data_IF_043237500971
#
_entry.id   IF_043237500971
#
_cell.length_a   1.000
_cell.length_b   1.000
_cell.length_c   1.000
_cell.angle_alpha   90.00
_cell.angle_beta   90.00
_cell.angle_gamma   90.00
#
_symmetry.space_group_name_H-M   'P 1'
#
loop_
_entity.id
_entity.type
_entity.pdbx_description
1 polymer ?
#
# COMPACT_ATOMS: atom_id res chain seq x y z
N UNK A 1 -82.88 24.77 -25.70
CA UNK A 1 -81.38 24.80 -25.40
C UNK A 1 -80.88 24.72 -24.27
N UNK A 2 -79.88 23.83 -24.55
CA UNK A 2 -79.33 22.72 -23.44
C UNK A 2 -77.51 23.40 -23.62
N UNK A 3 -77.01 23.88 -22.36
CA UNK A 3 -75.49 23.52 -22.30
C UNK A 3 -74.59 22.77 -22.06
N UNK A 4 -73.52 22.37 -23.49
CA UNK A 4 -73.03 21.29 -23.10
C UNK A 4 -71.84 21.86 -22.08
N UNK A 5 -71.67 20.90 -20.82
CA UNK A 5 -70.82 20.92 -20.22
C UNK A 5 -69.23 20.01 -20.53
N UNK A 6 -68.60 21.25 -20.31
CA UNK A 6 -67.00 20.39 -21.07
C UNK A 6 -66.07 20.51 -19.25
N UNK A 7 -66.30 19.05 -19.51
CA UNK A 7 -65.22 18.50 -18.21
C UNK A 7 -63.95 18.26 -18.49
N UNK A 8 -62.95 19.73 -18.39
CA UNK A 8 -61.76 19.32 -18.18
C UNK A 8 -61.11 18.26 -17.35
N UNK A 9 -60.69 17.28 -17.56
CA UNK A 9 -59.49 16.02 -17.02
C UNK A 9 -58.27 17.08 -17.08
N UNK A 10 -58.20 17.21 -15.85
CA UNK A 10 -56.68 17.67 -15.14
C UNK A 10 -55.94 16.54 -15.11
N UNK A 11 -55.28 16.00 -15.65
CA UNK A 11 -54.03 14.65 -15.42
C UNK A 11 -52.67 15.31 -14.69
N UNK A 12 -52.86 14.60 -13.63
CA UNK A 12 -51.21 14.86 -12.41
C UNK A 12 -50.14 14.54 -13.20
N UNK A 13 -49.20 15.76 -13.82
CA UNK A 13 -47.79 15.41 -14.57
C UNK A 13 -47.29 14.85 -13.28
N UNK A 14 -47.01 13.58 -12.78
CA UNK A 14 -46.19 12.68 -12.06
C UNK A 14 -44.90 12.83 -12.75
N UNK A 15 -43.97 13.94 -11.98
CA UNK A 15 -42.82 14.70 -11.61
C UNK A 15 -42.01 13.40 -11.38
N UNK A 16 -41.53 11.76 -12.55
CA UNK A 16 -40.94 11.38 -11.94
C UNK A 16 -39.03 11.75 -11.34
N UNK A 17 -38.78 11.99 -10.27
CA UNK A 17 -37.36 12.68 -10.05
C UNK A 17 -36.75 11.36 -10.21
N UNK A 18 -35.81 11.07 -10.80
CA UNK A 18 -35.09 9.97 -11.10
C UNK A 18 -33.66 10.80 -10.52
N UNK A 19 -33.51 9.87 -8.92
CA UNK A 19 -32.69 9.93 -8.27
C UNK A 19 -31.39 9.46 -8.98
N UNK A 20 -30.92 10.56 -9.66
CA UNK A 20 -29.26 9.57 -10.17
C UNK A 20 -28.44 9.59 -8.84
N UNK A 21 -28.55 7.96 -8.48
CA UNK A 21 -27.77 7.37 -7.48
C UNK A 21 -26.40 7.97 -7.73
N UNK A 22 -25.16 8.64 -7.18
CA UNK A 22 -23.99 8.35 -6.79
C UNK A 22 -24.03 7.31 -6.54
N UNK A 23 -23.23 6.23 -7.67
CA UNK A 23 -22.65 5.19 -6.99
C UNK A 23 -21.48 5.39 -6.32
N UNK A 24 -20.75 4.39 -5.13
CA UNK A 24 -19.63 4.57 -4.83
C UNK A 24 -18.69 5.80 -5.82
N UNK A 25 -18.27 6.44 -5.16
CA UNK A 25 -17.04 7.53 -5.65
C UNK A 25 -15.87 5.99 -5.73
N UNK A 26 -15.51 5.58 -6.72
CA UNK A 26 -14.19 4.77 -7.20
C UNK A 26 -13.27 5.38 -6.09
N UNK A 27 -12.41 4.94 -5.74
CA UNK A 27 -11.49 5.03 -4.86
C UNK A 27 -10.28 5.70 -5.52
N UNK A 28 -10.10 7.42 -5.30
CA UNK A 28 -9.26 7.72 -6.41
C UNK A 28 -7.89 7.77 -5.88
N UNK A 29 -7.30 6.74 -6.50
CA UNK A 29 -5.57 6.53 -6.34
C UNK A 29 -4.87 7.55 -6.98
N UNK A 30 -4.16 8.62 -7.43
CA UNK A 30 -3.18 9.82 -8.03
C UNK A 30 -2.26 8.95 -8.75
N UNK A 31 -2.13 8.93 -10.16
CA UNK A 31 -0.83 8.99 -10.77
C UNK A 31 0.59 9.81 -9.99
N UNK A 32 1.89 9.28 -9.78
CA UNK A 32 2.77 9.43 -9.16
C UNK A 32 3.22 10.44 -10.16
N UNK A 33 3.51 11.65 -9.73
CA UNK A 33 4.57 12.39 -10.68
C UNK A 33 6.06 11.64 -10.81
N UNK A 34 6.78 11.90 -11.38
CA UNK A 34 8.08 11.47 -11.83
C UNK A 34 9.45 11.63 -10.47
N UNK A 35 9.87 11.42 -9.77
CA UNK A 35 10.70 12.05 -9.10
C UNK A 35 9.93 12.04 -7.33
N UNK A 36 8.66 12.04 -7.50
CA UNK A 36 7.99 12.36 -6.12
C UNK A 36 7.67 11.02 -4.68
N UNK A 37 8.21 9.82 -5.48
CA UNK A 37 8.50 8.45 -4.56
C UNK A 37 10.27 7.98 -4.86
N UNK A 38 10.50 8.68 -4.93
CA UNK A 38 11.84 8.21 -5.48
C UNK A 38 12.58 6.76 -4.64
N UNK A 39 11.94 6.94 -3.09
CA UNK A 39 12.12 5.60 -2.57
C UNK A 39 11.32 4.49 -3.15
N UNK A 40 10.69 4.27 -3.65
CA UNK A 40 9.52 3.61 -4.21
C UNK A 40 10.08 2.41 -4.78
N UNK A 41 9.95 1.02 -4.48
CA UNK A 41 10.60 0.11 -5.70
C UNK A 41 9.37 -0.97 -5.85
N UNK A 42 9.69 -2.10 -7.11
CA UNK A 42 9.18 -2.74 -7.70
C UNK A 42 9.72 -3.55 -7.39
N UNK A 43 9.60 -4.57 -6.44
CA UNK A 43 9.97 -6.30 -5.96
C UNK A 43 9.41 -7.14 -7.22
N UNK A 44 10.33 -7.57 -7.52
CA UNK A 44 9.66 -8.90 -9.31
C UNK A 44 10.59 -10.30 -8.99
N UNK A 45 9.63 -11.09 -9.17
CA UNK A 45 9.63 -12.56 -8.74
C UNK A 45 10.28 -13.11 -10.16
N UNK A 46 10.83 -13.67 -10.89
CA UNK A 46 10.94 -14.20 -12.16
C UNK A 46 10.25 -13.31 -13.28
N UNK A 47 10.81 -11.90 -12.85
CA UNK A 47 10.70 -10.72 -14.46
C UNK A 47 9.15 -10.25 -14.40
N UNK A 48 7.89 -11.04 -12.70
CA UNK A 48 7.03 -10.50 -12.77
C UNK A 48 6.72 -9.37 -11.38
N UNK A 49 6.10 -8.06 -11.91
CA UNK A 49 5.80 -7.64 -10.16
C UNK A 49 5.09 -8.64 -9.18
N UNK A 50 5.33 -8.88 -8.03
CA UNK A 50 5.01 -9.15 -6.87
C UNK A 50 4.32 -8.13 -5.59
N UNK A 51 5.44 -7.13 -5.33
CA UNK A 51 5.16 -6.45 -4.19
C UNK A 51 5.91 -4.79 -4.29
N UNK A 52 5.83 -4.43 -3.54
CA UNK A 52 5.99 -2.83 -3.48
C UNK A 52 7.44 -3.04 -2.60
N UNK A 53 8.22 -2.30 -2.33
CA UNK A 53 9.11 -2.12 -0.78
C UNK A 53 9.57 -0.69 -1.39
N UNK A 54 10.75 -0.18 -0.08
CA UNK A 54 11.70 1.18 0.00
C UNK A 54 12.81 0.78 0.06
N UNK A 55 13.44 1.81 -0.34
CA UNK A 55 15.31 1.43 -0.64
C UNK A 55 15.49 2.58 0.98
N UNK A 56 16.22 2.33 1.72
CA UNK A 56 16.83 2.33 2.97
C UNK A 56 18.23 2.77 2.85
N UNK A 57 18.76 2.37 1.78
CA UNK A 57 20.42 2.94 1.54
C UNK A 57 20.37 2.56 0.07
N UNK A 58 21.76 2.73 -0.21
CA UNK A 58 21.72 2.91 -1.76
C UNK A 58 21.82 1.50 -1.82
N UNK A 59 21.99 0.28 -1.16
CA UNK A 59 22.23 -1.48 -0.95
C UNK A 59 21.23 -2.07 -0.56
N UNK A 60 20.57 -1.45 0.18
CA UNK A 60 19.07 -2.14 1.00
C UNK A 60 17.87 -1.80 0.68
N UNK A 61 16.56 -2.79 0.83
CA UNK A 61 15.38 -2.18 0.47
C UNK A 61 14.59 -2.91 1.40
N UNK A 62 13.61 -2.80 2.44
CA UNK A 62 12.69 -3.05 3.01
C UNK A 62 11.29 -3.38 2.66
N UNK A 63 10.58 -4.34 2.82
CA UNK A 63 9.68 -5.30 2.08
C UNK A 63 7.90 -5.99 3.15
N UNK A 64 7.39 -6.74 2.84
CA UNK A 64 7.08 -7.48 3.73
C UNK A 64 7.43 -8.97 3.44
N UNK A 65 7.74 -9.52 4.48
CA UNK A 65 8.23 -10.84 4.60
C UNK A 65 7.40 -11.60 3.90
N UNK A 66 6.28 -11.54 4.17
CA UNK A 66 5.62 -12.52 3.25
C UNK A 66 5.40 -12.66 1.27
N UNK A 67 5.92 -11.39 1.02
CA UNK A 67 7.14 -11.85 -0.17
C UNK A 67 7.64 -12.30 -0.96
N UNK A 68 8.38 -13.01 0.20
CA UNK A 68 9.76 -13.40 -0.21
C UNK A 68 9.94 -14.98 0.38
N UNK A 69 8.90 -14.91 1.47
CA UNK A 69 8.84 -16.18 2.39
C UNK A 69 8.02 -17.49 1.58
N UNK A 70 8.64 -18.47 1.91
CA UNK A 70 8.07 -19.88 1.62
C UNK A 70 7.18 -20.16 2.91
N UNK A 71 5.57 -20.42 2.42
CA UNK A 71 5.10 -21.31 2.82
C UNK A 71 4.31 -20.02 4.24
N UNK A 72 4.86 -18.51 3.89
CA UNK A 72 5.01 -17.83 5.51
C UNK A 72 5.79 -18.44 6.65
N UNK A 73 7.13 -19.04 6.09
CA UNK A 73 7.86 -18.92 7.44
C UNK A 73 9.04 -18.45 7.23
N UNK A 74 10.31 -18.86 7.88
CA UNK A 74 11.53 -17.92 7.78
C UNK A 74 12.28 -18.31 6.59
N UNK A 75 11.87 -19.72 5.76
CA UNK A 75 12.61 -19.78 4.72
C UNK A 75 12.30 -19.13 3.15
N UNK A 76 13.12 -18.12 2.95
CA UNK A 76 12.58 -17.23 1.51
C UNK A 76 12.56 -18.15 -0.12
N UNK A 77 12.11 -17.66 -0.69
CA UNK A 77 12.63 -18.33 -2.35
C UNK A 77 14.26 -17.87 -2.29
N UNK A 78 15.00 -18.55 -3.34
CA UNK A 78 16.39 -18.13 -3.73
C UNK A 78 16.59 -16.45 -4.41
N UNK A 79 17.45 -15.79 -3.24
CA UNK A 79 17.55 -14.80 -3.99
C UNK A 79 17.62 -13.83 -5.39
N UNK A 80 18.18 -15.18 -6.11
CA UNK A 80 18.47 -14.91 -7.80
C UNK A 80 17.24 -14.89 -8.22
N UNK A 81 15.86 -15.43 -7.74
CA UNK A 81 14.85 -15.42 -8.41
C UNK A 81 14.38 -13.76 -8.36
N UNK A 82 14.81 -13.41 -7.72
CA UNK A 82 14.31 -11.77 -7.44
C UNK A 82 15.30 -10.65 -8.05
N UNK A 83 14.87 -9.33 -8.59
CA UNK A 83 15.21 -7.85 -8.79
C UNK A 83 13.88 -7.22 -8.44
N UNK A 84 14.95 -6.05 -8.46
CA UNK A 84 13.99 -4.65 -7.65
C UNK A 84 14.21 -3.81 -8.95
N UNK A 85 13.16 -3.11 -9.23
CA UNK A 85 13.02 -1.75 -10.01
C UNK A 85 13.21 -0.41 -9.25
N UNK A 86 13.84 -0.08 -9.30
CA UNK A 86 14.36 1.69 -8.23
C UNK A 86 14.16 2.68 -9.46
N UNK A 87 13.56 3.48 -9.32
CA UNK A 87 13.78 4.86 -9.89
C UNK A 87 13.17 5.19 -11.28
N UNK A 88 11.96 4.20 -11.15
CA UNK A 88 10.67 4.39 -12.46
C UNK A 88 9.31 4.41 -11.60
N UNK A 89 8.72 5.39 -11.58
CA UNK A 89 7.11 5.44 -12.10
C UNK A 89 6.45 4.07 -12.83
N UNK A 90 7.51 4.10 -14.05
CA UNK A 90 6.88 2.69 -14.67
C UNK A 90 7.07 1.48 -14.24
N UNK A 91 6.06 0.50 -13.96
CA UNK A 91 6.25 -1.29 -13.49
C UNK A 91 7.09 -1.68 -14.30
N UNK A 92 6.72 -1.91 -15.64
CA UNK A 92 7.54 -2.87 -16.57
C UNK A 92 8.38 -2.36 -17.20
N UNK A 93 9.38 -0.82 -17.35
CA UNK A 93 10.00 -0.07 -18.11
C UNK A 93 10.71 1.01 -16.99
N UNK A 94 11.80 1.28 -17.74
CA UNK A 94 12.62 2.53 -17.28
C UNK A 94 13.47 2.20 -15.87
N UNK A 95 14.33 3.32 -14.58
CA UNK A 95 15.30 2.88 -13.83
C UNK A 95 16.23 2.06 -13.77
N UNK A 96 16.59 1.77 -12.91
CA UNK A 96 17.45 0.73 -12.78
C UNK A 96 16.58 -0.48 -12.23
N UNK A 97 17.49 -1.94 -12.55
CA UNK A 97 17.01 -3.42 -12.36
C UNK A 97 18.44 -3.98 -11.92
N UNK A 98 18.09 -3.69 -10.86
CA UNK A 98 19.21 -4.76 -9.67
C UNK A 98 18.82 -5.95 -8.64
N UNK A 99 19.39 -7.43 -9.23
CA UNK A 99 19.44 -8.95 -8.58
C UNK A 99 19.34 -8.49 -7.28
N UNK A 100 18.88 -9.49 -6.57
CA UNK A 100 19.53 -9.57 -4.76
C UNK A 100 20.30 -10.30 -4.69
N UNK A 101 21.21 -10.25 -3.56
CA UNK A 101 22.33 -10.96 -3.49
C UNK A 101 21.86 -11.88 -2.08
N UNK A 102 20.73 -10.76 -1.19
CA UNK A 102 20.44 -12.19 0.18
C UNK A 102 19.28 -11.43 0.14
N UNK A 103 18.22 -12.38 0.71
CA UNK A 103 16.83 -12.16 1.52
C UNK A 103 17.19 -11.75 3.28
N UNK A 104 16.87 -11.58 3.58
CA UNK A 104 16.85 -11.33 5.50
C UNK A 104 15.10 -11.60 6.35
N UNK A 105 14.80 -12.29 6.33
CA UNK A 105 13.34 -11.94 6.85
C UNK A 105 13.43 -12.00 8.55
N UNK A 106 12.44 -11.04 9.28
CA UNK A 106 12.57 -10.40 10.46
C UNK A 106 12.52 -12.41 11.58
N UNK A 107 13.38 -12.14 12.17
CA UNK A 107 13.69 -13.58 12.86
C UNK A 107 12.34 -14.03 13.60
N UNK A 108 11.24 -12.89 14.09
CA UNK A 108 9.91 -13.51 14.70
C UNK A 108 8.87 -13.42 13.79
N UNK A 109 9.07 -13.16 12.60
CA UNK A 109 7.85 -13.60 11.22
C UNK A 109 7.34 -14.64 11.20
N UNK A 110 6.27 -14.96 11.14
CA UNK A 110 5.30 -16.04 11.51
C UNK A 110 3.32 -15.83 10.40
N UNK A 111 3.46 -16.39 9.38
CA UNK A 111 2.44 -16.36 8.87
C UNK A 111 1.13 -16.91 9.68
N UNK A 112 1.72 -17.59 10.79
CA UNK A 112 0.80 -18.81 11.72
C UNK A 112 0.02 -18.02 12.54
N UNK A 113 0.56 -16.83 12.74
CA UNK A 113 0.03 -15.67 13.32
C UNK A 113 -1.27 -14.39 12.46
N UNK A 114 -2.03 -14.16 13.46
CA UNK A 114 -3.19 -13.03 13.23
C UNK A 114 -2.03 -12.20 12.52
N UNK A 115 -2.46 -11.84 10.77
CA UNK A 115 -2.40 -10.79 10.19
C UNK A 115 -0.77 -10.66 10.11
N UNK A 116 -0.01 -11.74 10.38
CA UNK A 116 1.27 -11.48 9.71
C UNK A 116 2.58 -10.42 11.08
N UNK A 117 2.35 -10.93 11.96
CA UNK A 117 3.65 -10.33 12.88
C UNK A 117 4.45 -10.33 12.53
N UNK A 118 5.43 -8.85 12.27
CA UNK A 118 6.92 -8.70 12.41
C UNK A 118 7.28 -9.11 10.77
N UNK A 119 5.94 -8.54 10.25
CA UNK A 119 5.77 -8.96 7.99
C UNK A 119 6.79 -8.65 7.81
N UNK A 120 8.35 -8.60 8.04
CA UNK A 120 9.38 -7.56 7.55
C UNK A 120 10.50 -8.55 6.71
N UNK A 121 10.65 -7.97 5.79
CA UNK A 121 12.16 -8.41 5.25
C UNK A 121 13.43 -7.50 4.77
N UNK A 122 14.59 -7.34 5.10
CA UNK A 122 15.36 -6.65 4.46
C UNK A 122 15.77 -7.76 2.54
N UNK A 123 16.23 -6.73 2.08
CA UNK A 123 16.49 -7.57 1.26
C UNK A 123 17.98 -6.54 0.36
N UNK A 124 18.73 -7.55 0.09
CA UNK A 124 20.23 -6.84 -0.14
C UNK A 124 20.55 -6.93 -1.53
N UNK A 125 20.68 -5.55 -2.09
CA UNK A 125 21.10 -5.43 -3.89
C UNK A 125 22.55 -5.96 -3.75
N UNK A 126 22.62 -7.09 -5.29
CA UNK A 126 23.42 -7.19 -5.81
C UNK A 126 24.90 -6.11 -5.58
N UNK A 127 24.12 -4.94 -6.56
CA UNK A 127 25.11 -3.97 -6.97
C UNK A 127 24.27 -2.82 -6.13
N UNK A 128 25.05 -1.57 -5.84
CA UNK A 128 24.50 -0.37 -5.37
C UNK A 128 23.60 0.39 -6.24
N UNK A 129 22.72 0.79 -6.21
CA UNK A 129 21.86 1.73 -7.06
C UNK A 129 22.27 3.26 -7.09
N UNK A 130 22.53 4.10 -8.56
CA UNK A 130 22.96 5.14 -8.85
C UNK A 130 22.10 5.80 -8.17
N UNK A 131 22.47 7.02 -7.18
CA UNK A 131 21.43 8.02 -6.59
C UNK A 131 21.65 9.12 -7.68
N UNK A 132 20.04 9.23 -7.56
CA UNK A 132 19.51 10.62 -8.28
C UNK A 132 18.43 11.18 -8.12
N UNK A 133 17.97 12.05 -8.60
CA UNK A 133 16.66 12.57 -8.37
C UNK A 133 15.37 11.88 -7.96
N UNK A 134 15.42 10.82 -9.16
CA UNK A 134 14.29 9.45 -8.95
C UNK A 134 14.95 7.93 -8.14
N UNK A 135 15.85 7.96 -7.79
CA UNK A 135 16.37 7.40 -7.04
C UNK A 135 16.56 7.53 -5.49
N UNK A 136 16.38 7.95 -4.53
CA UNK A 136 16.76 8.26 -3.06
C UNK A 136 16.21 7.22 -2.39
N UNK A 137 17.07 6.82 -1.21
CA UNK A 137 16.66 6.25 -0.12
C UNK A 137 15.44 7.52 0.84
N UNK A 138 15.02 6.69 1.96
CA UNK A 138 14.14 6.95 2.60
C UNK A 138 14.44 6.99 4.44
N UNK A 139 14.67 7.64 5.03
CA UNK A 139 15.20 7.66 6.47
C UNK A 139 13.93 7.26 7.43
N UNK A 140 14.25 6.33 8.02
CA UNK A 140 13.40 6.21 9.03
C UNK A 140 12.39 6.65 10.15
N UNK A 141 10.99 6.53 10.32
CA UNK A 141 10.94 7.84 11.41
C UNK A 141 11.22 6.64 13.22
N UNK A 142 11.29 8.14 13.57
CA UNK A 142 11.84 7.73 14.71
C UNK A 142 10.82 7.25 16.12
N UNK A 143 9.40 7.64 15.83
CA UNK A 143 8.18 7.60 16.31
C UNK A 143 7.04 7.50 15.42
N UNK A 144 6.13 6.75 16.27
CA UNK A 144 4.79 6.51 15.42
C UNK A 144 4.14 7.47 15.09
N UNK A 145 3.04 8.00 14.27
CA UNK A 145 2.19 9.14 14.07
C UNK A 145 1.11 9.12 15.32
N UNK A 146 0.75 10.37 15.75
CA UNK A 146 -0.71 10.44 16.30
C UNK A 146 -1.67 10.03 15.04
N UNK A 147 -3.04 9.53 16.21
CA UNK A 147 -3.94 8.72 15.50
C UNK A 147 -4.06 10.25 14.66
N UNK A 148 -4.99 10.31 13.85
CA UNK A 148 -5.72 11.10 12.95
C UNK A 148 -4.72 11.31 11.73
N UNK A 149 -3.25 11.21 12.18
CA UNK A 149 -2.32 12.09 11.29
C UNK A 149 -2.37 11.53 10.01
N UNK A 150 -2.11 12.24 8.90
CA UNK A 150 -2.93 12.00 7.40
C UNK A 150 -0.84 11.53 6.55
N UNK A 151 -0.94 10.10 6.49
CA UNK A 151 -0.49 9.26 5.86
C UNK A 151 0.28 9.21 4.03
N UNK A 152 0.78 9.16 3.39
CA UNK A 152 1.23 8.66 2.30
C UNK A 152 1.53 7.78 1.90
N UNK A 153 0.95 6.57 1.18
CA UNK A 153 1.36 5.21 0.87
C UNK A 153 1.10 5.60 -1.20
N UNK A 154 2.34 4.21 -1.36
CA UNK A 154 2.99 4.25 -2.89
C UNK A 154 2.44 3.34 -3.64
N UNK A 155 2.11 2.89 -4.56
CA UNK A 155 2.13 0.78 -4.73
C UNK A 155 1.78 1.24 -6.35
N UNK A 156 1.66 0.05 -6.86
CA UNK A 156 1.43 -1.00 -8.39
C UNK A 156 0.39 -1.35 -8.26
N UNK A 157 0.30 -1.91 -6.97
CA UNK A 157 -1.24 -2.62 -7.20
C UNK A 157 -2.73 -2.34 -7.85
N UNK A 158 -3.57 -3.50 -7.93
CA UNK A 158 -4.80 -3.39 -8.63
C UNK A 158 -5.72 -1.81 -8.41
N UNK A 159 -6.38 -1.49 -8.63
CA UNK A 159 -7.35 -0.35 -8.04
C UNK A 159 -8.22 -1.07 -7.93
N UNK A 160 -8.94 -2.61 -8.38
CA UNK A 160 -10.07 -2.64 -7.86
C UNK A 160 -10.06 -4.55 -7.57
N UNK A 161 -10.62 -5.36 -6.98
CA UNK A 161 -10.56 -6.96 -7.01
C UNK A 161 -10.58 -6.95 -8.01
N UNK A 162 -9.46 -8.48 -8.08
CA UNK A 162 -9.42 -9.17 -9.83
C UNK A 162 -8.92 -8.60 -10.95
N UNK A 163 -8.52 -7.32 -10.30
CA UNK A 163 -7.81 -6.37 -11.63
C UNK A 163 -6.23 -6.33 -11.82
N UNK A 164 -5.89 -5.69 -12.77
CA UNK A 164 -4.30 -6.22 -13.23
C UNK A 164 -3.63 -4.87 -12.69
N UNK A 165 -2.49 -5.18 -12.21
CA UNK A 165 -1.68 -4.61 -11.53
C UNK A 165 -1.29 -2.84 -12.08
N UNK A 166 -1.41 -1.82 -11.82
CA UNK A 166 -1.63 -0.72 -12.85
C UNK A 166 0.23 -0.39 -13.12
N UNK A 167 0.08 0.31 -14.69
CA UNK A 167 1.47 -0.03 -14.78
C UNK A 167 2.21 1.34 -14.55
N UNK A 168 1.37 2.40 -14.57
CA UNK A 168 2.18 3.36 -13.47
C UNK A 168 1.86 3.27 -11.54
N UNK A 169 2.87 3.87 -11.03
CA UNK A 169 3.06 4.00 -9.95
C UNK A 169 1.75 4.92 -9.20
N UNK A 170 0.99 4.79 -8.51
CA UNK A 170 -0.13 5.12 -7.87
C UNK A 170 -0.17 5.88 -6.23
N UNK A 171 -0.36 7.06 -5.98
CA UNK A 171 -0.30 7.43 -4.77
C UNK A 171 -1.74 7.67 -3.99
N UNK A 172 -1.75 7.37 -2.95
CA UNK A 172 -2.61 7.54 -2.24
C UNK A 172 -2.69 8.06 -1.02
N UNK A 173 -3.73 8.64 -0.32
CA UNK A 173 -4.06 8.90 1.16
C UNK A 173 -4.68 8.29 2.02
N UNK A 174 -4.20 7.95 3.14
CA UNK A 174 -4.69 7.14 4.66
C UNK A 174 -4.74 8.02 5.84
N UNK A 175 -5.39 8.11 6.58
CA UNK A 175 -5.13 8.36 8.26
C UNK A 175 -5.34 7.74 8.98
N UNK A 176 -4.24 7.42 9.90
CA UNK A 176 -3.67 6.87 11.19
C UNK A 176 -4.99 6.47 11.75
N UNK A 177 -5.20 5.43 12.29
CA UNK A 177 -6.04 4.57 13.48
C UNK A 177 -5.09 4.63 14.91
N UNK A 178 -5.89 5.13 16.06
CA UNK A 178 -5.43 4.72 17.47
C UNK A 178 -5.06 2.95 17.58
N UNK A 179 -4.21 2.71 18.76
CA UNK A 179 -3.94 0.80 18.42
C UNK A 179 -5.38 0.57 19.07
N UNK A 180 -6.07 1.27 19.71
CA UNK A 180 -7.64 0.76 20.06
C UNK A 180 -8.54 0.86 18.79
N UNK A 181 -8.44 2.01 18.15
CA UNK A 181 -9.55 2.08 17.21
C UNK A 181 -9.26 0.99 16.15
N UNK A 182 -7.71 0.30 16.03
CA UNK A 182 -7.25 -0.77 15.37
C UNK A 182 -7.81 -1.65 15.53
N UNK A 183 -7.49 -2.14 16.98
CA UNK A 183 -7.80 -3.25 17.90
C UNK A 183 -9.58 -3.58 17.10
N UNK A 184 -10.19 -2.37 17.54
CA UNK A 184 -11.89 -2.67 17.63
C UNK A 184 -12.22 -2.99 16.22
N UNK A 185 -11.57 -2.27 15.40
CA UNK A 185 -12.00 -2.24 13.97
C UNK A 185 -11.59 -3.82 13.20
N UNK A 186 -10.29 -4.44 13.58
CA UNK A 186 -9.45 -5.62 12.79
C UNK A 186 -9.88 -6.46 13.62
N UNK A 187 -10.10 -6.36 15.04
CA UNK A 187 -10.17 -7.83 15.89
C UNK A 187 -8.40 -8.13 16.16
N UNK A 188 -7.78 -7.42 16.08
CA UNK A 188 -6.25 -7.66 15.96
C UNK A 188 -5.90 -7.21 17.27
N UNK A 189 -5.05 -7.69 17.93
CA UNK A 189 -4.37 -7.42 19.38
C UNK A 189 -2.46 -7.41 18.80
N UNK A 190 -2.22 -6.37 18.46
CA UNK A 190 -0.38 -6.76 17.72
C UNK A 190 -0.06 -5.23 17.96
N UNK A 191 1.11 -5.37 18.65
CA UNK A 191 1.74 -4.32 19.07
C UNK A 191 2.67 -3.15 17.93
N UNK A 192 3.27 -4.30 16.80
CA UNK A 192 3.97 -4.06 15.35
C UNK A 192 2.31 -3.32 14.82
N UNK A 193 1.61 -3.38 14.98
CA UNK A 193 0.35 -3.13 13.63
C UNK A 193 0.70 -1.63 13.89
N UNK A 194 0.50 -0.71 12.48
CA UNK A 194 -0.22 0.20 12.46
C UNK A 194 -1.50 0.14 11.03
N UNK A 195 -2.48 1.08 12.01
CA UNK A 195 -4.03 0.48 10.49
C UNK A 195 -4.12 2.13 10.36
N UNK A 196 -4.34 1.92 9.37
CA UNK A 196 -4.72 3.28 8.00
C UNK A 196 -6.13 3.07 7.53
N UNK A 197 -7.10 4.19 7.71
CA UNK A 197 -8.21 4.27 7.29
C UNK A 197 -8.55 4.96 5.99
N UNK A 198 -9.33 5.04 5.60
CA UNK A 198 -9.74 6.06 4.46
C UNK A 198 -9.80 7.41 4.81
N UNK A 199 -9.93 8.56 4.17
CA UNK A 199 -9.68 10.03 4.44
C UNK A 199 -10.95 10.17 4.06
N UNK A 200 -11.77 10.37 4.47
CA UNK A 200 -13.51 11.06 4.65
C UNK A 200 -13.81 9.51 3.16
N UNK A 201 -14.40 10.34 2.28
CA UNK A 201 -15.25 9.37 1.15
C UNK A 201 -14.00 8.79 -0.13
N UNK A 202 -12.72 9.27 0.17
CA UNK A 202 -12.23 8.33 -0.36
C UNK A 202 -11.20 7.09 -0.08
N UNK A 203 -11.78 6.06 -0.62
CA UNK A 203 -11.95 4.93 -0.23
C UNK A 203 -10.56 3.68 -0.66
N UNK A 204 -9.39 4.73 -0.94
CA UNK A 204 -8.24 4.37 -2.21
C UNK A 204 -7.49 3.95 -0.97
N UNK A 205 -7.45 2.05 -0.81
CA UNK A 205 -6.82 1.45 0.52
C UNK A 205 -6.05 0.69 -0.37
N UNK A 206 -4.81 0.03 0.14
CA UNK A 206 -3.87 -1.51 -0.32
C UNK A 206 -5.43 -2.55 -1.29
N UNK A 207 -4.59 -3.07 -2.10
CA UNK A 207 -4.56 -3.67 -3.13
C UNK A 207 -3.45 -5.02 -3.21
N UNK A 208 -4.23 -5.83 -4.26
CA UNK A 208 -2.96 -6.78 -4.60
C UNK A 208 -2.27 -6.62 -5.29
N UNK A 209 -0.82 -6.67 -5.05
CA UNK A 209 0.45 -5.83 -5.46
C UNK A 209 1.08 -4.45 -4.73
N UNK A 210 0.27 -4.79 -3.54
CA UNK A 210 0.85 -3.17 -2.90
C UNK A 210 1.28 -3.78 -1.46
N UNK A 211 1.26 -5.15 -1.35
CA UNK A 211 1.76 -5.49 0.08
C UNK A 211 3.62 -4.94 -0.02
N UNK A 212 4.20 -4.82 0.87
CA UNK A 212 5.44 -4.19 1.12
C UNK A 212 5.72 -2.94 0.68
N UNK A 213 4.46 -2.00 0.24
CA UNK A 213 4.61 -0.73 -0.09
C UNK A 213 4.42 0.42 0.91
N UNK A 214 5.42 1.05 1.16
CA UNK A 214 5.75 2.56 2.23
C UNK A 214 5.15 3.19 2.15
N UNK A 215 4.61 3.10 3.85
CA UNK A 215 3.51 4.27 4.10
C UNK A 215 4.68 5.27 4.79
N UNK A 216 4.37 6.99 4.48
CA UNK A 216 5.25 7.75 4.38
C UNK A 216 4.59 9.02 5.19
N UNK A 217 5.18 9.57 6.48
CA UNK A 217 4.91 10.45 7.04
C UNK A 217 5.91 11.63 7.28
N UNK A 218 5.27 12.95 6.97
CA UNK A 218 6.70 13.74 7.16
C UNK A 218 7.74 13.44 6.52
N UNK A 219 7.84 12.98 5.55
CA UNK A 219 9.20 12.44 4.42
C UNK A 219 9.94 11.29 5.42
N UNK A 220 9.21 10.64 6.34
CA UNK A 220 10.10 9.51 7.13
C UNK A 220 9.20 8.45 6.60
N UNK A 221 9.93 7.01 6.14
CA UNK A 221 9.21 5.92 6.34
C UNK A 221 8.61 5.75 7.58
N UNK A 222 7.11 5.24 8.17
CA UNK A 222 6.74 5.39 9.19
C UNK A 222 5.55 3.23 9.25
N UNK A 223 5.81 2.92 8.16
CA UNK A 223 5.72 1.40 8.09
C UNK A 223 4.95 1.07 6.59
N UNK A 224 5.18 -0.52 6.40
CA UNK A 224 5.57 -1.12 5.40
C UNK A 224 3.87 -1.94 5.14
N UNK A 225 3.45 -1.97 4.29
CA UNK A 225 2.01 -2.65 4.10
C UNK A 225 2.00 -4.00 4.02
N UNK A 226 1.36 -4.50 4.76
CA UNK A 226 1.46 -5.94 5.29
C UNK A 226 -0.42 -6.35 4.24
N UNK A 227 -1.47 -5.90 4.84
CA UNK A 227 -2.78 -7.06 4.28
C UNK A 227 -3.72 -5.50 4.50
N UNK A 228 -4.77 -6.39 3.34
CA UNK A 228 -5.81 -5.15 3.48
C UNK A 228 -7.20 -5.92 3.67
N UNK A 229 -8.32 -5.62 4.41
CA UNK A 229 -9.50 -6.21 4.65
C UNK A 229 -11.00 -6.19 3.77
N UNK A 230 -11.82 -7.11 3.03
CA UNK A 230 -12.93 -6.85 2.71
C UNK A 230 -12.80 -6.90 1.38
N UNK A 231 -11.60 -6.55 0.93
CA UNK A 231 -11.30 -6.40 -0.48
C UNK A 231 -10.80 -4.96 -0.72
N UNK A 232 -10.58 -4.58 -2.04
CA UNK A 232 -9.79 -3.29 -2.25
C UNK A 232 -10.91 -1.99 -2.16
N UNK A 233 -10.63 -1.36 -1.80
CA UNK A 233 -11.38 0.07 -1.42
C UNK A 233 -12.31 -0.29 -0.63
N UNK A 234 -12.54 -1.46 0.44
CA UNK A 234 -13.43 -1.95 1.42
C UNK A 234 -13.99 -0.39 2.06
N UNK A 235 -13.16 0.48 2.77
CA UNK A 235 -13.61 1.66 3.20
C UNK A 235 -13.00 0.63 4.94
N UNK A 236 -12.46 -0.52 4.98
CA UNK A 236 -12.10 -0.92 6.07
C UNK A 236 -10.35 -0.40 6.29
N UNK A 237 -10.15 -0.35 7.20
CA UNK A 237 -8.53 0.04 7.58
C UNK A 237 -7.41 -1.25 7.14
N UNK A 238 -6.53 -0.64 6.38
CA UNK A 238 -5.34 -1.94 5.84
C UNK A 238 -4.45 -1.72 7.31
N UNK A 239 -3.88 -3.31 6.66
CA UNK A 239 -2.91 -3.37 7.86
C UNK A 239 -1.38 -2.94 7.16
N UNK A 240 -0.55 -2.17 8.24
CA UNK A 240 0.86 -2.06 8.28
C UNK A 240 1.76 -2.54 9.30
N UNK A 241 2.90 -3.08 8.82
CA UNK A 241 4.05 -3.25 9.87
C UNK A 241 4.59 -1.79 9.97
N UNK A 242 4.43 -1.69 11.45
CA UNK A 242 5.38 -0.26 12.43
C UNK A 242 6.75 -0.40 11.99
N UNK A 243 7.50 0.19 11.35
CA UNK A 243 8.74 0.64 10.97
C UNK A 243 9.27 0.65 11.93
N UNK A 244 8.91 1.67 13.06
CA UNK A 244 9.58 2.47 14.24
C UNK A 244 9.53 1.50 15.12
N UNK A 245 9.23 0.40 15.61
CA UNK A 245 8.93 -0.70 16.19
C UNK A 245 10.55 -1.73 15.59
N UNK A 246 11.07 -1.77 14.45
CA UNK A 246 11.77 -2.72 14.22
C UNK A 246 12.91 -1.91 13.96
N UNK A 247 13.29 -0.57 13.93
CA UNK A 247 14.49 0.57 13.99
C UNK A 247 15.47 -0.80 14.53
N UNK A 248 16.00 -1.27 15.38
CA UNK A 248 17.45 -1.36 16.04
C UNK A 248 17.34 -2.66 15.05
N UNK A 249 16.63 -3.99 14.50
CA UNK A 249 16.45 -5.00 13.95
C UNK A 249 17.33 -4.16 12.76
N UNK A 250 16.81 -3.14 11.56
CA UNK A 250 16.87 -2.91 10.38
C UNK A 250 17.94 -2.24 10.38
N UNK A 251 18.54 -1.69 11.64
CA UNK A 251 19.57 -0.84 11.64
C UNK A 251 21.09 -2.03 12.16
N UNK A 252 21.05 -3.03 12.22
CA UNK A 252 21.96 -3.86 12.20
C UNK A 252 21.99 -4.65 10.99
N UNK A 253 21.35 -4.16 10.10
CA UNK A 253 21.63 -5.02 8.70
C UNK A 253 22.29 -3.70 7.98
N UNK A 254 21.54 -2.44 7.83
CA UNK A 254 21.28 -1.27 6.52
C UNK A 254 22.77 -0.04 7.09
N UNK A 255 23.43 -0.33 8.07
CA UNK A 255 24.31 0.54 8.51
C UNK A 255 25.50 0.58 7.42
#
# INVERSE_FOLDING_TARGET
>A
MSPVQFLQLLLPLLLVVVTLGVGPTQASRLPAEVGSQPHSVSLRRNGVHVCGGALVSDNWVITAAHCVSISGGQQSYPAQSYNVRAGSIQRLAGGQLVPLSQIIIHQNYSSSEAAGANDLALLQLQTKVTLNANTKPIDLATERPAAGSQLSFSGWGSSQAEGSFSHGLQVASRQSLSASDCQKQLFLEQEDLLCLSPVAEDYAGLCSGDAGAPAIYNGQLVAIAAFFVGGCGSGQPDGYVDVTQHREWINEYVN
#
